data_IF_438336106577
#
_entry.id   IF_438336106577
#
_cell.length_a   1.000
_cell.length_b   1.000
_cell.length_c   1.000
_cell.angle_alpha   90.00
_cell.angle_beta   90.00
_cell.angle_gamma   90.00
#
_symmetry.space_group_name_H-M   'P 1'
#
loop_
_entity.id
_entity.type
_entity.pdbx_description
1 polymer ?
#
# COMPACT_ATOMS: atom_id res chain seq x y z
N UNK A 1 9.09 -11.29 8.70
CA UNK A 1 7.77 -11.12 7.78
C UNK A 1 7.93 -12.37 6.82
N UNK A 2 6.99 -13.41 6.45
CA UNK A 2 6.55 -14.18 5.60
C UNK A 2 5.29 -13.78 4.40
N UNK A 3 5.35 -14.28 3.37
CA UNK A 3 4.37 -14.37 2.57
C UNK A 3 3.11 -14.68 2.45
N UNK A 4 3.13 -15.66 3.05
CA UNK A 4 1.33 -16.17 4.01
C UNK A 4 1.09 -15.13 5.13
N UNK A 5 2.22 -14.12 5.57
CA UNK A 5 0.87 -13.48 6.79
C UNK A 5 1.01 -12.59 5.57
N UNK A 6 1.66 -11.26 4.60
CA UNK A 6 0.98 -10.62 3.82
C UNK A 6 -0.16 -10.70 3.55
N UNK A 7 -0.61 -12.24 2.79
CA UNK A 7 -1.80 -12.13 1.95
C UNK A 7 -3.00 -12.20 2.63
N UNK A 8 -2.90 -12.18 4.23
CA UNK A 8 -3.85 -12.25 5.29
C UNK A 8 -4.47 -10.74 5.05
N UNK A 9 -3.18 -9.60 5.03
CA UNK A 9 -3.40 -8.36 4.77
C UNK A 9 -4.78 -7.50 4.10
N UNK A 10 -5.38 -6.86 4.12
CA UNK A 10 -6.16 -6.16 2.82
C UNK A 10 -6.77 -7.32 2.16
N UNK A 11 -7.53 -8.42 2.63
CA UNK A 11 -8.25 -9.48 2.13
C UNK A 11 -9.61 -9.01 1.53
N UNK A 12 -10.30 -7.76 2.04
CA UNK A 12 -11.17 -7.00 1.54
C UNK A 12 -10.64 -5.80 0.93
N UNK A 13 -11.16 -5.44 -0.65
CA UNK A 13 -11.16 -4.43 -1.24
C UNK A 13 -11.49 -2.54 0.31
N UNK A 14 -10.88 -2.32 -0.51
CA UNK A 14 -11.23 -0.56 0.41
C UNK A 14 -12.07 0.31 -0.70
N UNK A 15 -12.87 0.69 0.28
CA UNK A 15 -13.90 1.33 -0.79
C UNK A 15 -14.09 2.24 -0.18
N UNK A 16 -13.94 3.40 -1.39
CA UNK A 16 -13.71 4.91 -1.59
C UNK A 16 -15.25 5.60 -1.79
N UNK A 17 -15.70 7.08 -0.54
CA UNK A 17 -16.95 7.15 -0.78
C UNK A 17 -16.86 8.14 -1.69
N UNK A 18 -18.18 8.59 -1.87
CA UNK A 18 -18.08 9.94 -3.39
C UNK A 18 -17.61 10.79 -2.99
N UNK A 19 -16.68 10.88 -2.49
CA UNK A 19 -15.84 12.15 -2.27
C UNK A 19 -14.43 12.34 -1.45
N UNK A 20 -14.13 11.19 -1.50
CA UNK A 20 -12.99 10.76 -1.11
C UNK A 20 -12.23 10.29 -2.18
N UNK A 21 -10.87 11.68 -2.14
CA UNK A 21 -10.52 11.76 -3.46
C UNK A 21 -8.55 11.00 -2.69
N UNK A 22 -8.83 11.33 -1.45
CA UNK A 22 -7.35 11.15 -0.87
C UNK A 22 -7.38 9.69 -0.13
N UNK A 23 -6.86 8.70 0.15
CA UNK A 23 -6.60 7.78 0.35
C UNK A 23 -5.29 7.25 0.94
N UNK A 24 -5.29 5.91 2.34
CA UNK A 24 -4.20 5.71 2.81
C UNK A 24 -4.16 4.28 2.97
N UNK A 25 -2.90 3.46 2.15
CA UNK A 25 -2.53 2.38 2.49
C UNK A 25 -1.48 2.16 3.33
N UNK A 26 -1.94 1.47 4.36
CA UNK A 26 -1.27 1.34 5.49
C UNK A 26 -0.67 -0.19 5.77
N UNK A 27 0.83 -0.62 5.01
CA UNK A 27 1.30 -1.57 5.46
C UNK A 27 2.38 -2.15 6.36
N UNK A 28 2.06 -2.82 7.37
CA UNK A 28 3.00 -3.16 8.37
C UNK A 28 4.74 -3.91 8.03
N UNK A 29 5.33 -3.41 8.32
CA UNK A 29 6.55 -3.77 8.07
C UNK A 29 7.75 -4.35 8.89
N UNK A 30 8.43 -5.14 8.75
CA UNK A 30 9.73 -5.55 9.45
C UNK A 30 10.91 -4.88 9.36
N UNK A 31 10.86 -3.56 9.80
CA UNK A 31 11.49 -2.57 9.44
C UNK A 31 12.69 -2.84 10.50
N UNK A 32 12.67 -4.04 11.61
CA UNK A 32 14.01 -3.98 12.08
C UNK A 32 15.05 -5.00 11.20
N UNK A 33 14.19 -5.93 10.38
CA UNK A 33 15.26 -6.52 9.39
C UNK A 33 15.49 -6.01 8.28
N UNK A 34 15.19 -4.64 8.31
CA UNK A 34 15.59 -3.99 7.01
C UNK A 34 14.48 -3.60 5.98
N UNK A 35 13.48 -4.41 5.87
CA UNK A 35 12.50 -4.49 5.06
C UNK A 35 11.55 -3.22 4.75
N UNK A 36 11.70 -3.37 3.13
CA UNK A 36 10.60 -1.95 3.16
C UNK A 36 9.39 -2.19 2.06
N UNK A 37 8.68 -1.52 2.09
CA UNK A 37 7.22 -1.41 0.54
C UNK A 37 8.06 -0.94 -0.44
N UNK A 38 7.51 -0.75 -1.20
CA UNK A 38 7.69 -0.39 -2.30
C UNK A 38 6.37 -0.39 -3.56
N UNK A 39 5.74 0.37 -3.67
CA UNK A 39 4.42 0.79 -4.43
C UNK A 39 5.48 0.29 -5.74
N UNK A 40 5.13 -0.54 -6.75
CA UNK A 40 5.49 -1.17 -7.97
C UNK A 40 5.04 -0.14 -8.70
N UNK A 41 5.64 0.25 -9.59
CA UNK A 41 5.17 1.13 -10.89
C UNK A 41 4.08 1.24 -11.32
N UNK A 42 3.39 2.09 -10.89
CA UNK A 42 1.50 2.60 -11.51
C UNK A 42 1.87 3.04 -12.97
N UNK A 43 1.66 2.06 -14.20
CA UNK A 43 1.12 2.68 -15.21
C UNK A 43 -0.24 3.34 -15.14
N UNK A 44 -0.52 3.69 -13.77
CA UNK A 44 -1.84 3.88 -13.55
C UNK A 44 -1.87 6.02 -13.63
N UNK A 45 -2.68 6.10 -14.98
CA UNK A 45 -3.39 7.27 -15.12
C UNK A 45 -4.06 7.45 -13.98
N UNK A 46 -4.64 6.76 -13.42
CA UNK A 46 -5.82 7.07 -11.76
C UNK A 46 -4.86 7.39 -11.12
N UNK A 47 -3.78 7.03 -10.42
CA UNK A 47 -3.25 7.39 -9.24
C UNK A 47 -2.10 8.56 -8.85
N UNK A 48 -2.10 9.89 -8.36
CA UNK A 48 -1.06 10.15 -8.00
C UNK A 48 -0.34 10.11 -6.79
N UNK A 49 0.95 10.21 -6.67
CA UNK A 49 1.37 9.48 -5.14
C UNK A 49 1.24 11.14 -4.72
N UNK A 50 0.53 11.20 -3.20
CA UNK A 50 0.66 12.60 -2.44
C UNK A 50 1.53 12.42 -1.34
N UNK A 51 2.11 11.25 -0.51
CA UNK A 51 3.29 11.39 0.12
C UNK A 51 3.27 10.17 0.42
N UNK A 52 4.48 9.51 0.97
CA UNK A 52 5.20 8.38 1.90
C UNK A 52 5.56 8.76 2.99
N UNK A 53 4.98 7.88 4.04
CA UNK A 53 5.69 7.88 5.29
C UNK A 53 6.10 6.58 5.92
N UNK A 54 7.28 6.34 6.65
CA UNK A 54 7.92 5.71 7.34
C UNK A 54 7.60 5.60 9.01
N UNK A 55 7.26 4.89 9.64
CA UNK A 55 6.73 4.79 11.40
C UNK A 55 7.31 3.77 11.76
N UNK A 56 8.76 4.24 11.94
CA UNK A 56 9.64 3.22 12.70
C UNK A 56 9.31 3.72 14.06
N UNK A 57 8.81 3.09 15.18
CA UNK A 57 9.18 2.98 16.64
C UNK A 57 7.58 2.07 17.26
N UNK A 58 7.53 1.15 17.76
CA UNK A 58 7.08 0.54 19.14
C UNK A 58 6.04 0.79 19.54
N UNK A 59 4.77 0.06 17.88
CA UNK A 59 3.20 0.09 17.92
C UNK A 59 3.38 -1.34 18.83
N UNK A 60 2.67 -0.53 19.90
CA UNK A 60 3.08 -1.57 21.52
C UNK A 60 2.04 -2.97 20.91
N UNK A 61 2.00 -3.72 20.01
CA UNK A 61 0.96 -4.53 19.75
C UNK A 61 1.32 -4.98 17.64
N UNK A 62 2.17 -4.10 16.92
CA UNK A 62 3.12 -4.98 15.96
C UNK A 62 4.10 -5.75 16.09
N UNK A 63 3.43 -7.05 15.61
CA UNK A 63 4.74 -8.21 15.21
C UNK A 63 5.99 -7.45 14.37
N UNK A 64 5.76 -6.54 13.90
CA UNK A 64 6.70 -6.43 12.83
C UNK A 64 7.64 -5.59 12.61
N UNK A 65 7.42 -4.30 14.18
CA UNK A 65 8.14 -3.35 14.45
C UNK A 65 7.74 -2.21 13.70
N UNK A 66 7.24 -1.90 12.45
CA UNK A 66 7.27 -0.73 12.07
C UNK A 66 6.22 -0.45 11.08
N UNK A 67 5.74 0.52 10.35
CA UNK A 67 4.40 0.95 9.15
C UNK A 67 5.09 1.51 8.36
N UNK A 68 4.69 1.38 6.92
CA UNK A 68 4.82 1.97 6.05
C UNK A 68 3.29 2.68 5.30
N UNK A 69 3.48 3.94 5.37
CA UNK A 69 2.03 4.67 4.82
C UNK A 69 2.00 5.13 3.37
N UNK A 70 1.44 5.05 2.51
CA UNK A 70 1.46 5.69 1.59
C UNK A 70 -0.40 6.25 1.16
N UNK A 71 0.22 7.36 0.88
CA UNK A 71 -1.38 8.56 0.87
C UNK A 71 -1.01 8.62 -0.85
N UNK A 72 -2.19 8.32 -1.17
CA UNK A 72 -2.68 8.49 -2.54
C UNK A 72 -3.68 9.05 -3.18
N UNK A 73 -3.58 9.91 -4.16
CA UNK A 73 -4.81 10.83 -4.63
C UNK A 73 -5.31 9.77 -5.77
N UNK A 74 -6.44 10.12 -6.02
CA UNK A 74 -7.07 9.51 -7.29
C UNK A 74 -7.30 11.20 -7.88
N UNK A 75 -6.51 10.87 -9.38
CA UNK A 75 -6.61 11.81 -10.71
C UNK A 75 -8.13 12.32 -11.20
N UNK A 76 -8.16 13.65 -11.05
CA UNK A 76 -9.39 14.48 -11.66
C UNK A 76 -10.52 13.39 -12.45
N UNK A 77 -9.93 13.19 -13.60
CA UNK A 77 -10.09 12.10 -14.67
C UNK A 77 -11.28 10.86 -14.28
N UNK A 78 -10.53 10.26 -12.86
CA UNK A 78 -11.38 9.22 -12.31
C UNK A 78 -12.79 9.12 -11.55
N UNK A 79 -12.56 10.79 -10.70
CA UNK A 79 -13.50 11.02 -9.92
C UNK A 79 -14.69 11.13 -9.97
N UNK A 80 -15.38 10.92 -11.26
CA UNK A 80 -17.02 10.87 -11.82
C UNK A 80 -17.31 9.59 -12.00
N UNK A 81 -16.31 8.55 -12.30
CA UNK A 81 -16.84 7.10 -12.87
C UNK A 81 -16.30 6.00 -11.97
N UNK A 82 -17.28 4.88 -11.81
CA UNK A 82 -16.68 4.22 -11.19
C UNK A 82 -15.62 3.19 -11.51
N UNK A 83 -14.49 2.94 -10.49
CA UNK A 83 -13.67 2.16 -11.30
C UNK A 83 -12.81 1.67 -9.83
N UNK A 84 -12.28 0.19 -10.50
CA UNK A 84 -11.26 -0.82 -9.71
C UNK A 84 -9.77 -0.35 -9.89
N UNK A 85 -9.11 -0.26 -9.13
CA UNK A 85 -7.41 0.06 -8.92
C UNK A 85 -7.00 -1.54 -8.10
N UNK A 86 -5.86 -1.85 -8.76
CA UNK A 86 -5.02 -2.66 -7.83
C UNK A 86 -3.44 -2.61 -7.88
N UNK A 87 -3.43 -2.10 -6.36
CA UNK A 87 -1.92 -1.40 -6.56
C UNK A 87 -1.26 -2.26 -6.07
N UNK A 88 0.07 -2.34 -6.70
CA UNK A 88 1.03 -3.35 -6.61
C UNK A 88 2.25 -2.98 -5.59
N UNK A 89 2.61 -4.23 -4.58
CA UNK A 89 3.35 -3.28 -3.41
C UNK A 89 4.29 -5.17 -3.55
N UNK A 90 5.66 -4.39 -3.40
CA UNK A 90 6.75 -5.47 -3.21
C UNK A 90 7.06 -4.77 -2.01
N UNK A 91 7.69 -5.79 -0.79
CA UNK A 91 8.64 -5.83 0.06
C UNK A 91 9.90 -6.30 0.22
N UNK A 92 10.88 -6.09 0.28
CA UNK A 92 12.45 -6.25 0.35
C UNK A 92 13.45 -5.62 1.07
N UNK A 93 14.44 -5.93 0.97
CA UNK A 93 15.61 -5.41 2.19
C UNK A 93 16.21 -4.91 1.00
N UNK A 94 16.03 -3.59 0.30
CA UNK A 94 16.90 -3.08 -0.78
C UNK A 94 18.53 -2.84 -0.66
N UNK A 95 18.83 -2.85 0.32
CA UNK A 95 20.81 -3.62 0.35
C UNK A 95 20.94 -4.84 0.11
N UNK A 96 20.28 -5.75 0.15
CA UNK A 96 20.47 -7.11 -0.48
C UNK A 96 20.87 -7.34 -2.19
N UNK A 97 21.81 -7.96 -2.62
CA UNK A 97 22.00 -8.11 -3.56
C UNK A 97 21.08 -9.02 -4.52
N UNK A 98 20.32 -10.12 -3.81
CA UNK A 98 18.92 -10.81 -4.09
C UNK A 98 18.07 -10.94 -3.45
N UNK A 99 17.25 -9.86 -3.24
CA UNK A 99 16.44 -9.93 -2.32
C UNK A 99 15.01 -10.70 -2.18
N UNK A 100 14.91 -11.52 -1.48
CA UNK A 100 13.69 -12.40 -1.10
C UNK A 100 12.48 -11.28 -1.26
N UNK A 101 11.39 -10.97 -2.08
CA UNK A 101 10.98 -10.04 -2.58
C UNK A 101 9.30 -10.65 -1.91
N UNK A 102 8.54 -10.35 -0.84
CA UNK A 102 7.06 -10.59 -0.50
C UNK A 102 6.52 -9.71 -1.60
N UNK A 103 5.00 -9.94 -1.95
CA UNK A 103 4.33 -9.01 -2.74
C UNK A 103 3.16 -8.84 -2.50
N UNK A 104 2.44 -7.63 -2.53
CA UNK A 104 1.00 -7.84 -1.94
C UNK A 104 0.16 -6.55 -2.81
N UNK A 105 -0.94 -7.16 -3.22
CA UNK A 105 -2.26 -6.63 -3.82
C UNK A 105 -2.96 -5.78 -3.07
N UNK A 106 -3.52 -4.85 -3.26
CA UNK A 106 -4.13 -4.05 -2.28
C UNK A 106 -5.38 -3.87 -3.64
N UNK A 107 -6.89 -4.40 -3.20
CA UNK A 107 -7.73 -3.65 -3.92
C UNK A 107 -8.43 -2.43 -3.80
N UNK A 108 -8.72 -1.37 -4.50
CA UNK A 108 -9.18 -0.05 -4.48
C UNK A 108 -10.30 0.29 -5.07
N UNK A 109 -11.80 0.27 -4.39
CA UNK A 109 -12.71 0.59 -5.39
C UNK A 109 -12.90 1.63 -4.93
N UNK A 110 -13.75 2.83 -6.18
CA UNK A 110 -14.37 3.88 -5.88
C UNK A 110 -15.73 3.81 -6.61
N UNK A 111 -16.52 3.92 -5.75
CA UNK A 111 -18.10 4.32 -5.90
C UNK A 111 -18.33 5.48 -6.28
N UNK A 112 -18.79 6.57 -7.39
CA UNK A 112 -19.33 7.63 -7.35
C UNK A 112 -20.91 7.60 -7.03
N UNK A 113 -21.09 8.45 -6.24
CA UNK A 113 -22.93 8.44 -5.87
C UNK A 113 -23.24 8.66 -7.55
#
# INVERSE_FOLDING_TARGET
>A
MTQAEVDKLYTKPVVLSSKQYTFNIELPVDSIDGYRWFLISPDYDYIDDDSYSHESVDIQNSKWGGMDNFKLKLTKKFRKVPYKIVLHFECLRPFESNPKVLTKDVTVLSLPD
#
